data_IF_643100738497
#
_entry.id   IF_643100738497
#
_cell.length_a   1.000
_cell.length_b   1.000
_cell.length_c   1.000
_cell.angle_alpha   90.00
_cell.angle_beta   90.00
_cell.angle_gamma   90.00
#
_symmetry.space_group_name_H-M   'P 1'
#
loop_
_entity.id
_entity.type
_entity.pdbx_description
1 polymer ?
#
# COMPACT_ATOMS: atom_id res chain seq x y z
N UNK A 1 -9.90 -8.20 -24.81
CA UNK A 1 -10.95 -8.99 -23.79
C UNK A 1 -10.82 -8.65 -22.46
N UNK A 2 -11.12 -7.84 -21.31
CA UNK A 2 -11.40 -7.43 -20.19
C UNK A 2 -11.19 -8.63 -19.48
N UNK A 3 -10.35 -8.60 -18.04
CA UNK A 3 -9.99 -9.96 -17.58
C UNK A 3 -12.07 -10.28 -16.75
N UNK A 4 -12.64 -9.12 -16.49
CA UNK A 4 -14.19 -9.47 -16.39
C UNK A 4 -14.94 -10.49 -17.32
N UNK A 5 -14.23 -10.26 -18.46
CA UNK A 5 -15.34 -10.77 -20.05
C UNK A 5 -14.71 -12.53 -19.45
N UNK A 6 -13.38 -12.75 -19.53
CA UNK A 6 -13.28 -14.29 -19.10
C UNK A 6 -14.09 -14.78 -17.89
N UNK A 7 -14.10 -14.19 -16.82
CA UNK A 7 -14.73 -14.44 -15.27
C UNK A 7 -16.31 -14.54 -16.20
N UNK A 8 -16.91 -13.92 -16.43
CA UNK A 8 -18.05 -14.49 -17.27
C UNK A 8 -18.23 -15.19 -17.85
N UNK A 9 -17.21 -15.66 -18.66
CA UNK A 9 -17.42 -16.33 -19.52
C UNK A 9 -17.05 -18.12 -18.86
N UNK A 10 -16.15 -17.90 -18.00
CA UNK A 10 -16.45 -19.20 -16.84
C UNK A 10 -17.47 -19.27 -16.40
N UNK A 11 -17.70 -18.40 -15.58
CA UNK A 11 -19.39 -18.40 -14.91
C UNK A 11 -20.58 -19.11 -15.59
N UNK A 12 -20.69 -18.88 -16.62
CA UNK A 12 -21.26 -19.07 -17.91
C UNK A 12 -21.24 -20.71 -17.82
N UNK A 13 -19.92 -21.09 -18.36
CA UNK A 13 -19.79 -22.33 -18.38
C UNK A 13 -19.48 -23.42 -16.97
N UNK A 14 -19.97 -22.93 -16.00
CA UNK A 14 -19.95 -23.35 -14.63
C UNK A 14 -21.60 -23.79 -14.57
N UNK A 15 -22.52 -22.41 -15.08
CA UNK A 15 -23.95 -22.22 -14.85
C UNK A 15 -24.24 -24.00 -15.85
N UNK A 16 -23.57 -24.39 -17.02
CA UNK A 16 -23.99 -25.00 -17.95
C UNK A 16 -23.84 -25.89 -17.23
N UNK A 17 -22.42 -26.64 -16.74
CA UNK A 17 -22.12 -28.16 -15.94
C UNK A 17 -22.95 -27.91 -14.90
N UNK A 18 -23.85 -27.23 -13.83
CA UNK A 18 -24.32 -27.58 -12.86
C UNK A 18 -25.69 -28.37 -13.52
N UNK A 19 -26.35 -28.33 -14.72
CA UNK A 19 -27.25 -28.54 -15.29
C UNK A 19 -27.00 -29.90 -15.69
N UNK A 20 -25.60 -29.93 -16.37
CA UNK A 20 -25.13 -31.37 -16.61
C UNK A 20 -25.37 -32.36 -15.15
N UNK A 21 -25.30 -31.64 -14.23
CA UNK A 21 -24.67 -32.56 -13.09
C UNK A 21 -25.98 -33.24 -12.39
N UNK A 22 -27.20 -32.02 -12.97
CA UNK A 22 -28.50 -32.80 -12.50
C UNK A 22 -29.06 -34.17 -13.12
N UNK A 23 -28.53 -34.65 -14.56
CA UNK A 23 -28.61 -35.67 -14.85
C UNK A 23 -27.54 -37.06 -14.42
N UNK A 24 -27.20 -36.70 -13.70
CA UNK A 24 -26.27 -37.88 -12.87
C UNK A 24 -27.35 -38.89 -11.97
N UNK A 25 -27.33 -40.01 -12.65
CA UNK A 25 -28.05 -41.07 -12.02
C UNK A 25 -28.00 -41.33 -10.44
N UNK A 26 -26.76 -41.41 -9.96
CA UNK A 26 -26.86 -41.51 -8.23
C UNK A 26 -27.31 -40.02 -7.54
N UNK A 27 -28.37 -40.27 -6.76
CA UNK A 27 -28.50 -39.16 -5.80
C UNK A 27 -27.60 -38.56 -5.49
N UNK A 28 -26.46 -39.48 -4.55
CA UNK A 28 -25.89 -38.62 -3.62
C UNK A 28 -24.67 -38.44 -4.64
N UNK A 29 -24.01 -38.75 -5.81
CA UNK A 29 -22.84 -38.29 -6.72
C UNK A 29 -23.66 -36.87 -7.20
N UNK A 30 -24.95 -36.93 -7.50
CA UNK A 30 -25.40 -35.75 -7.69
C UNK A 30 -25.31 -34.39 -7.13
N UNK A 31 -25.81 -34.84 -5.67
CA UNK A 31 -25.95 -33.55 -4.85
C UNK A 31 -24.25 -32.87 -4.63
N UNK A 32 -23.58 -34.35 -4.35
CA UNK A 32 -21.72 -33.75 -4.63
C UNK A 32 -21.44 -32.84 -5.58
N UNK A 33 -21.58 -33.32 -6.59
CA UNK A 33 -21.27 -32.62 -7.56
C UNK A 33 -22.22 -31.21 -8.01
N UNK A 34 -23.08 -31.21 -7.51
CA UNK A 34 -23.84 -29.97 -7.57
C UNK A 34 -23.46 -28.89 -6.48
N UNK A 35 -23.25 -29.55 -5.37
CA UNK A 35 -22.52 -28.43 -4.29
C UNK A 35 -21.55 -28.14 -4.52
N UNK A 36 -20.54 -28.81 -5.74
CA UNK A 36 -18.79 -28.55 -5.84
C UNK A 36 -19.13 -27.20 -6.80
N UNK A 37 -19.99 -27.58 -7.69
CA UNK A 37 -20.75 -26.51 -8.86
C UNK A 37 -20.79 -25.39 -8.38
N UNK A 38 -21.91 -25.69 -7.24
CA UNK A 38 -22.40 -23.84 -6.44
C UNK A 38 -21.73 -23.46 -6.15
N UNK A 39 -20.64 -24.01 -4.94
CA UNK A 39 -19.24 -23.18 -4.21
C UNK A 39 -18.58 -22.80 -5.28
N UNK A 40 -18.60 -23.02 -6.85
CA UNK A 40 -17.44 -22.70 -7.57
C UNK A 40 -17.72 -21.13 -8.26
N UNK A 41 -19.46 -21.53 -8.61
CA UNK A 41 -20.10 -20.24 -9.01
C UNK A 41 -20.08 -19.28 -8.29
N UNK A 42 -20.09 -19.64 -6.70
CA UNK A 42 -20.34 -18.55 -5.26
C UNK A 42 -19.15 -17.80 -5.60
N UNK A 43 -17.64 -18.73 -5.95
CA UNK A 43 -16.68 -17.96 -5.31
C UNK A 43 -16.45 -17.14 -6.71
N UNK A 44 -16.61 -17.39 -7.86
CA UNK A 44 -16.32 -16.78 -9.43
C UNK A 44 -16.82 -15.65 -9.74
N UNK A 45 -18.24 -15.69 -8.61
CA UNK A 45 -19.12 -14.17 -8.35
C UNK A 45 -18.27 -12.95 -7.54
N UNK A 46 -17.94 -14.05 -6.40
CA UNK A 46 -16.99 -12.62 -5.30
C UNK A 46 -15.80 -12.34 -6.01
N UNK A 47 -14.64 -13.42 -6.87
CA UNK A 47 -13.77 -13.23 -7.56
C UNK A 47 -13.96 -12.24 -8.62
N UNK A 48 -15.08 -12.00 -9.44
CA UNK A 48 -15.80 -10.70 -10.24
C UNK A 48 -15.64 -9.46 -9.46
N UNK A 49 -16.40 -9.59 -8.51
CA UNK A 49 -16.65 -8.46 -7.78
C UNK A 49 -15.89 -8.02 -7.36
N UNK A 50 -14.47 -8.71 -6.88
CA UNK A 50 -13.26 -8.15 -6.91
C UNK A 50 -12.47 -7.19 -8.23
N UNK A 51 -12.66 -8.17 -8.98
CA UNK A 51 -11.61 -7.53 -10.02
C UNK A 51 -12.69 -6.06 -10.59
N UNK A 52 -13.73 -5.93 -10.31
CA UNK A 52 -14.47 -5.00 -10.44
C UNK A 52 -14.43 -4.11 -9.55
N UNK A 53 -13.46 -3.95 -8.56
CA UNK A 53 -13.74 -3.23 -7.59
C UNK A 53 -12.43 -2.49 -8.36
N UNK A 54 -12.49 -0.90 -8.63
CA UNK A 54 -11.57 -0.16 -9.29
C UNK A 54 -11.16 0.51 -8.10
N UNK A 55 -9.35 0.57 -7.75
CA UNK A 55 -8.74 1.78 -6.82
C UNK A 55 -9.35 2.91 -6.95
N UNK A 56 -10.46 3.53 -7.28
CA UNK A 56 -11.30 4.35 -6.68
C UNK A 56 -12.59 4.49 -5.46
N UNK A 57 -12.55 2.78 -5.67
CA UNK A 57 -13.74 2.72 -4.28
C UNK A 57 -12.44 1.95 -3.13
N UNK A 58 -11.25 1.70 -3.15
CA UNK A 58 -10.60 1.39 -2.24
C UNK A 58 -9.79 2.78 -1.76
N UNK A 59 -10.25 3.22 -0.63
CA UNK A 59 -10.09 4.34 0.57
C UNK A 59 -8.13 3.98 0.44
N UNK A 60 -6.81 5.09 -0.43
CA UNK A 60 -5.88 5.23 -0.54
C UNK A 60 -5.39 4.62 1.19
N UNK A 61 -4.58 3.31 1.34
CA UNK A 61 -4.00 3.18 2.37
C UNK A 61 -3.26 3.96 3.28
N UNK A 62 -2.90 5.12 2.58
CA UNK A 62 -1.96 6.39 3.28
C UNK A 62 -2.66 7.66 3.20
N UNK A 63 -3.04 8.27 4.17
CA UNK A 63 -3.43 9.73 4.24
C UNK A 63 -2.50 10.49 4.18
N UNK A 64 -2.53 10.84 2.87
CA UNK A 64 -2.24 12.21 2.48
C UNK A 64 -2.45 13.38 2.98
N UNK A 65 -1.42 13.64 4.27
CA UNK A 65 -1.45 14.64 4.99
C UNK A 65 -0.85 15.85 4.39
N UNK A 66 -1.57 17.03 3.24
CA UNK A 66 -0.92 18.16 2.95
C UNK A 66 -0.42 19.14 4.61
N UNK A 67 -1.19 18.81 5.82
CA UNK A 67 -0.59 19.72 6.59
C UNK A 67 0.52 19.31 7.21
N UNK A 68 1.62 20.50 7.09
CA UNK A 68 3.06 19.66 8.13
C UNK A 68 2.56 19.97 9.79
N UNK A 69 2.47 18.95 10.61
CA UNK A 69 1.89 19.02 11.84
C UNK A 69 2.84 20.45 12.96
N UNK A 70 3.74 21.16 12.08
CA UNK A 70 4.01 22.73 12.61
C UNK A 70 3.41 23.76 12.17
N UNK A 71 2.78 24.45 13.05
CA UNK A 71 1.89 25.75 12.58
C UNK A 71 3.18 26.25 13.01
N UNK A 72 3.87 26.54 12.38
CA UNK A 72 5.15 27.98 12.76
C UNK A 72 3.99 29.02 12.36
N UNK A 73 3.81 29.73 13.48
CA UNK A 73 3.17 31.21 14.32
C UNK A 73 4.32 31.90 13.46
N UNK A 74 3.81 32.46 12.44
CA UNK A 74 4.44 33.56 12.04
C UNK A 74 4.50 34.86 12.99
N UNK A 75 5.24 34.73 13.93
CA UNK A 75 5.56 35.99 14.79
C UNK A 75 6.46 35.52 15.63
N UNK A 76 7.80 36.69 15.76
CA UNK A 76 8.01 36.58 16.29
C UNK A 76 9.81 35.45 16.55
N UNK A 77 10.54 36.24 15.97
CA UNK A 77 12.14 36.33 16.55
C UNK A 77 13.73 35.18 15.80
N UNK A 78 13.48 35.20 14.42
CA UNK A 78 14.54 35.08 13.50
C UNK A 78 14.98 36.44 13.45
N UNK A 79 15.35 37.20 14.56
CA UNK A 79 16.74 38.07 14.71
C UNK A 79 18.05 37.28 13.78
N UNK A 80 17.86 37.59 13.00
CA UNK A 80 19.37 37.60 12.16
C UNK A 80 20.39 38.33 13.14
N UNK A 81 21.53 37.46 13.93
CA UNK A 81 22.42 37.84 14.61
C UNK A 81 23.25 36.73 15.29
N UNK A 82 23.89 36.68 14.94
CA UNK A 82 25.61 37.75 14.36
C UNK A 82 26.53 36.56 13.69
N UNK A 83 27.62 36.91 13.22
CA UNK A 83 28.56 36.41 12.61
C UNK A 83 28.70 35.06 13.67
N UNK A 84 29.19 34.18 12.91
CA UNK A 84 29.37 32.56 13.14
C UNK A 84 31.11 32.80 12.99
N UNK A 85 32.01 32.82 14.05
CA UNK A 85 32.97 32.79 13.24
C UNK A 85 33.48 31.29 13.85
N UNK A 86 34.07 30.46 12.47
CA UNK A 86 33.85 29.11 11.93
C UNK A 86 35.23 28.82 13.19
N UNK A 87 35.03 28.34 13.99
CA UNK A 87 36.09 27.72 14.60
C UNK A 87 36.57 26.14 13.62
N UNK A 88 37.73 26.43 13.33
CA UNK A 88 38.76 25.50 12.67
C UNK A 88 39.53 24.01 13.57
N UNK A 89 39.15 22.70 13.30
CA UNK A 89 39.70 22.02 13.88
C UNK A 89 41.48 22.18 13.32
N UNK A 90 41.96 22.09 14.91
CA UNK A 90 43.79 21.80 14.37
C UNK A 90 44.48 21.23 14.58
N UNK A 91 43.70 20.12 14.34
CA UNK A 91 44.20 18.61 13.64
C UNK A 91 43.54 17.99 12.21
N UNK A 92 42.76 18.40 11.77
CA UNK A 92 42.26 17.87 10.41
C UNK A 92 41.73 19.37 9.76
N UNK A 93 42.37 20.65 9.98
CA UNK A 93 41.73 22.17 9.34
C UNK A 93 40.75 21.86 9.08
N UNK A 94 39.45 20.95 9.39
CA UNK A 94 37.92 20.31 8.87
C UNK A 94 37.16 21.99 9.58
N UNK A 95 36.05 22.40 9.50
CA UNK A 95 34.98 23.64 10.08
C UNK A 95 34.29 22.92 10.97
N UNK A 96 34.49 23.02 12.18
CA UNK A 96 33.74 22.82 13.53
C UNK A 96 32.82 23.41 13.41
N UNK A 97 31.30 22.75 13.52
CA UNK A 97 29.81 23.39 13.90
C UNK A 97 30.78 23.89 15.41
N UNK A 98 29.44 24.70 15.92
CA UNK A 98 29.75 25.34 17.62
C UNK A 98 28.96 24.36 18.22
N UNK A 99 28.14 23.92 17.93
CA UNK A 99 26.83 23.11 18.83
C UNK A 99 27.61 21.56 18.67
N UNK A 100 28.73 21.51 18.31
CA UNK A 100 29.40 20.03 18.58
C UNK A 100 30.87 20.01 19.05
N UNK A 101 31.25 19.72 20.54
CA UNK A 101 32.31 19.46 21.11
C UNK A 101 33.20 18.80 20.83
N UNK A 102 32.88 17.97 19.75
CA UNK A 102 34.11 17.48 19.03
C UNK A 102 33.91 17.48 17.41
N UNK A 103 35.15 17.23 17.10
CA UNK A 103 35.68 17.36 15.46
C UNK A 103 34.67 16.15 14.57
N UNK A 104 33.79 16.76 13.80
CA UNK A 104 32.79 15.80 13.12
C UNK A 104 33.36 15.01 11.50
N UNK A 105 34.71 15.61 11.41
CA UNK A 105 36.17 14.74 10.07
C UNK A 105 36.61 13.87 11.19
N UNK A 106 37.26 14.36 12.44
CA UNK A 106 38.32 13.27 12.91
C UNK A 106 38.30 12.80 14.12
N UNK A 107 36.60 13.07 14.81
CA UNK A 107 36.61 12.79 16.10
C UNK A 107 37.66 13.20 17.31
N UNK A 108 38.27 14.22 17.17
CA UNK A 108 39.36 15.12 18.16
C UNK A 108 38.24 16.40 19.02
N UNK A 109 38.47 16.06 20.06
CA UNK A 109 37.82 16.90 20.77
C UNK A 109 38.61 18.62 20.55
N UNK A 110 38.24 20.02 20.39
CA UNK A 110 38.91 20.66 20.07
C UNK A 110 40.08 21.34 21.44
#
# INVERSE_FOLDING_TARGET
MSDSDVIEQFQRWLQARLAISEEIVDPSERQRAALQVESAIQLAIQYRDVVDMTPENIAPPFVEREDSVRIISDDESIRSSGRQDAIICQKCDAEMTDDLEFCPACGEYP
#
